data_IF_279086556355
#
_entry.id   IF_279086556355
#
_cell.length_a   1.000
_cell.length_b   1.000
_cell.length_c   1.000
_cell.angle_alpha   90.00
_cell.angle_beta   90.00
_cell.angle_gamma   90.00
#
_symmetry.space_group_name_H-M   'P 1'
#
loop_
_entity.id
_entity.type
_entity.pdbx_description
1 polymer ?
#
# COMPACT_ATOMS: atom_id res chain seq x y z
N UNK A 1 -0.89 3.86 18.13
CA UNK A 1 -1.86 3.51 17.40
C UNK A 1 -1.25 4.25 16.32
N UNK A 2 -0.67 3.63 14.98
CA UNK A 2 -0.51 4.06 13.44
C UNK A 2 -2.03 3.69 12.67
N UNK A 3 -1.92 4.62 11.42
CA UNK A 3 -2.92 4.32 10.70
C UNK A 3 -2.36 4.02 9.21
N UNK A 4 -2.63 2.95 9.08
CA UNK A 4 -2.06 2.25 7.46
C UNK A 4 -2.90 1.90 6.60
N UNK A 5 -2.60 2.72 5.40
CA UNK A 5 -3.67 2.94 4.41
C UNK A 5 -3.14 1.65 3.34
N UNK A 6 -3.76 0.47 3.26
CA UNK A 6 -3.77 -0.76 2.24
C UNK A 6 -3.94 -0.79 1.22
N UNK A 7 -3.71 -0.63 0.76
CA UNK A 7 -3.73 -0.03 -1.38
C UNK A 7 -3.41 -1.73 -2.28
N UNK A 8 -4.57 -2.54 -2.09
CA UNK A 8 -4.42 -3.99 -2.47
C UNK A 8 -4.93 -3.76 -3.91
N UNK A 9 -4.62 -5.39 -4.96
CA UNK A 9 -5.13 -5.29 -6.21
C UNK A 9 -5.85 -6.14 -5.89
N UNK A 10 -7.25 -6.11 -6.28
CA UNK A 10 -7.66 -7.24 -6.08
C UNK A 10 -7.49 -8.66 -7.29
N UNK A 11 -7.25 -8.56 -8.10
CA UNK A 11 -6.82 -9.23 -9.64
C UNK A 11 -5.19 -9.55 -9.20
N UNK A 12 -4.90 -9.27 -8.40
CA UNK A 12 -3.38 -10.15 -7.95
C UNK A 12 -3.48 -11.51 -7.50
N UNK A 13 -2.89 -12.81 -7.31
CA UNK A 13 -3.18 -13.84 -7.33
C UNK A 13 -4.10 -14.27 -7.45
N UNK A 14 -4.72 -14.43 -8.52
CA UNK A 14 -5.94 -15.15 -9.26
C UNK A 14 -6.94 -14.59 -8.73
N UNK A 15 -7.27 -13.46 -8.33
CA UNK A 15 -8.61 -12.28 -7.77
C UNK A 15 -8.51 -12.47 -6.43
N UNK A 16 -7.49 -13.42 -5.84
CA UNK A 16 -7.88 -13.14 -4.31
C UNK A 16 -6.47 -12.22 -3.70
N UNK A 17 -6.44 -10.92 -4.34
CA UNK A 17 -5.87 -10.11 -3.60
C UNK A 17 -6.30 -9.18 -2.22
N UNK A 18 -7.30 -8.94 -2.59
CA UNK A 18 -7.94 -8.67 -1.09
C UNK A 18 -7.65 -9.44 0.08
N UNK A 19 -8.10 -11.03 -0.13
CA UNK A 19 -7.81 -11.77 1.15
C UNK A 19 -6.14 -11.93 1.41
N UNK A 20 -5.39 -12.08 0.42
CA UNK A 20 -4.23 -11.52 0.45
C UNK A 20 -3.82 -10.19 1.20
N UNK A 21 -4.35 -9.51 1.25
CA UNK A 21 -3.98 -8.28 1.72
C UNK A 21 -4.41 -8.38 3.39
N UNK A 22 -5.23 -8.87 3.79
CA UNK A 22 -5.90 -9.18 5.22
C UNK A 22 -5.05 -9.55 5.57
N UNK A 23 -4.39 -10.49 5.37
CA UNK A 23 -3.20 -10.97 6.20
C UNK A 23 -2.61 -10.47 6.89
N UNK A 24 -2.41 -8.53 6.79
CA UNK A 24 -1.63 -8.01 7.34
C UNK A 24 -2.08 -7.66 8.69
N UNK A 25 -2.87 -7.45 8.82
CA UNK A 25 -4.05 -7.53 10.29
C UNK A 25 -2.97 -8.74 11.10
N UNK A 26 -2.32 -9.74 10.40
CA UNK A 26 -1.61 -10.74 11.66
C UNK A 26 -0.22 -10.03 11.92
N UNK A 27 0.20 -9.14 10.80
CA UNK A 27 1.61 -8.27 10.65
C UNK A 27 1.24 -6.97 11.90
N UNK A 28 0.33 -6.36 11.62
CA UNK A 28 -0.41 -5.30 12.50
C UNK A 28 -1.13 -5.45 13.41
N UNK A 29 -1.33 -5.78 14.40
CA UNK A 29 -2.66 -6.14 15.00
C UNK A 29 -3.03 -5.25 15.65
N UNK A 30 -1.89 -4.07 16.28
CA UNK A 30 -2.05 -3.17 16.99
C UNK A 30 -2.50 -1.44 16.58
N UNK A 31 -2.49 -2.01 15.04
CA UNK A 31 -2.66 -0.61 14.26
C UNK A 31 -3.84 -0.45 13.75
N UNK A 32 -4.16 0.57 13.17
CA UNK A 32 -5.36 0.46 12.50
C UNK A 32 -5.39 0.55 10.54
N UNK A 33 -6.40 -0.20 10.31
CA UNK A 33 -5.92 -0.40 8.76
C UNK A 33 -6.70 -0.43 7.41
N UNK A 34 -6.72 0.64 6.58
CA UNK A 34 -7.82 0.62 5.97
C UNK A 34 -7.37 0.19 4.72
N UNK A 35 -8.53 -0.84 4.24
CA UNK A 35 -8.43 -1.02 2.85
C UNK A 35 -8.83 -0.95 1.98
N UNK A 36 -8.31 -0.39 0.66
CA UNK A 36 -8.72 0.40 -0.33
C UNK A 36 -8.27 -0.24 -1.90
N UNK A 37 -9.56 -0.75 -3.21
CA UNK A 37 -8.86 -1.28 -4.26
C UNK A 37 -7.73 -0.16 -4.57
N UNK A 38 -6.83 -0.43 -5.16
CA UNK A 38 -5.63 0.65 -5.34
C UNK A 38 -6.48 0.99 -6.84
N UNK A 39 -6.59 0.09 -7.95
CA UNK A 39 -7.56 0.37 -9.37
C UNK A 39 -8.42 1.38 -9.16
N UNK A 40 -9.45 1.69 -7.97
CA UNK A 40 -10.42 2.78 -7.98
C UNK A 40 -9.34 4.43 -7.28
N UNK A 41 -7.94 4.05 -7.54
CA UNK A 41 -7.47 5.61 -6.60
C UNK A 41 -7.33 6.40 -8.62
N UNK A 42 -8.02 7.10 -9.17
CA UNK A 42 -7.72 8.04 -9.83
C UNK A 42 -6.66 9.56 -10.08
N UNK A 43 -6.31 9.52 -8.58
CA UNK A 43 -5.62 11.10 -8.60
C UNK A 43 -4.75 10.73 -6.97
N UNK A 44 -3.95 10.03 -7.35
CA UNK A 44 -2.96 10.11 -6.51
C UNK A 44 -2.39 11.57 -5.49
N UNK A 45 -2.30 12.42 -6.30
CA UNK A 45 -1.86 13.59 -5.53
C UNK A 45 -3.01 13.65 -4.52
N UNK A 46 -4.17 14.06 -4.76
CA UNK A 46 -5.52 14.08 -4.13
C UNK A 46 -5.58 12.98 -3.12
N UNK A 47 -5.34 11.81 -3.11
CA UNK A 47 -5.28 10.66 -2.33
C UNK A 47 -4.09 11.20 -1.44
N UNK A 48 -2.71 11.02 -1.18
CA UNK A 48 -1.56 11.76 -0.74
C UNK A 48 -2.16 12.99 0.24
N UNK A 49 -2.65 13.87 -0.43
CA UNK A 49 -3.14 15.07 0.69
C UNK A 49 -4.18 15.01 1.63
N UNK A 50 -4.98 13.54 1.22
CA UNK A 50 -5.96 13.27 2.36
C UNK A 50 -5.14 12.46 3.58
N UNK A 51 -4.18 12.43 3.71
CA UNK A 51 -3.54 11.56 4.94
C UNK A 51 -3.04 12.57 5.60
N UNK A 52 -3.43 11.82 6.73
CA UNK A 52 -2.82 12.86 8.14
C UNK A 52 -1.17 12.70 7.96
N UNK A 53 -0.45 13.45 8.46
CA UNK A 53 0.82 12.90 9.48
C UNK A 53 1.82 12.10 9.31
N UNK A 54 1.16 11.65 10.37
CA UNK A 54 1.83 10.21 10.95
C UNK A 54 0.95 8.85 9.90
N UNK A 55 0.25 8.91 8.92
CA UNK A 55 -0.48 7.52 8.19
C UNK A 55 0.53 7.06 7.39
N UNK A 56 0.05 6.11 7.35
CA UNK A 56 1.33 5.24 6.92
C UNK A 56 0.59 4.52 6.01
N UNK A 57 1.17 4.15 4.44
CA UNK A 57 0.81 3.60 2.96
C UNK A 57 1.49 1.91 2.97
N UNK A 58 0.67 1.23 2.76
CA UNK A 58 1.39 -0.51 2.03
C UNK A 58 0.81 -0.38 0.60
N UNK A 59 1.83 -1.25 -0.21
CA UNK A 59 1.18 -1.29 -1.33
C UNK A 59 1.19 -3.06 -1.55
N UNK A 60 -0.03 -3.37 -1.26
CA UNK A 60 -0.07 -4.74 -1.29
C UNK A 60 -0.23 -5.89 -2.58
N UNK A 61 0.36 -6.36 -3.35
CA UNK A 61 0.21 -6.98 -4.30
C UNK A 61 1.63 -7.81 -5.24
N UNK A 62 1.40 -8.02 -6.22
CA UNK A 62 2.80 -8.40 -7.18
C UNK A 62 3.66 -7.27 -7.49
N UNK A 63 4.64 -7.98 -8.34
CA UNK A 63 5.90 -6.64 -8.61
C UNK A 63 4.69 -5.81 -9.89
N UNK A 64 4.38 -6.32 -10.43
CA UNK A 64 3.31 -5.60 -11.51
C UNK A 64 2.78 -3.91 -10.72
N UNK A 65 1.90 -4.66 -9.97
CA UNK A 65 0.91 -3.78 -8.89
C UNK A 65 1.96 -2.59 -8.44
N UNK A 66 3.18 -2.94 -8.35
CA UNK A 66 4.03 -2.39 -7.54
C UNK A 66 5.04 -1.11 -8.19
N UNK A 67 5.03 -1.81 -9.68
CA UNK A 67 6.09 -1.03 -10.47
C UNK A 67 4.93 -0.24 -11.28
N UNK A 68 3.61 -0.52 -11.29
CA UNK A 68 2.92 0.91 -11.59
C UNK A 68 2.40 1.89 -10.75
N UNK A 69 2.65 1.69 -9.39
CA UNK A 69 2.30 2.40 -8.55
C UNK A 69 3.40 3.63 -8.62
N UNK A 70 4.23 3.11 -8.53
CA UNK A 70 5.98 3.71 -8.68
C UNK A 70 5.87 4.62 -9.78
N UNK A 71 5.17 4.06 -10.62
CA UNK A 71 5.36 5.06 -12.32
C UNK A 71 4.41 5.96 -12.24
N UNK A 72 3.11 5.90 -11.62
CA UNK A 72 1.81 6.64 -11.51
C UNK A 72 2.34 7.38 -10.24
N UNK A 73 3.17 7.79 -9.81
CA UNK A 73 3.38 8.37 -7.99
C UNK A 73 4.64 9.12 -8.47
N UNK A 74 5.86 8.93 -9.78
CA UNK A 74 6.93 9.25 -9.88
C UNK A 74 6.90 10.54 -9.73
N UNK A 75 5.95 11.44 -10.37
CA UNK A 75 6.40 12.97 -10.69
C UNK A 75 5.86 13.60 -9.48
N UNK A 76 5.26 12.66 -7.81
CA UNK A 76 4.71 13.78 -7.14
C UNK A 76 5.66 13.21 -6.05
N UNK A 77 5.92 14.36 -5.23
CA UNK A 77 6.41 14.28 -3.53
C UNK A 77 5.82 13.92 -2.81
N UNK A 78 6.21 12.42 -2.16
CA UNK A 78 5.11 12.01 -1.04
C UNK A 78 5.93 12.21 0.64
N UNK A 79 5.39 12.49 1.00
CA UNK A 79 5.47 13.34 2.38
C UNK A 79 5.14 11.62 3.50
N UNK A 80 4.69 10.46 3.10
CA UNK A 80 4.39 9.67 4.28
C UNK A 80 5.57 8.57 3.83
N UNK A 81 5.46 7.29 5.24
CA UNK A 81 6.18 6.24 4.61
C UNK A 81 5.47 5.80 3.96
N UNK A 82 6.10 4.53 2.71
CA UNK A 82 5.28 3.68 2.13
C UNK A 82 5.86 2.74 2.29
N UNK A 83 5.23 1.36 2.32
CA UNK A 83 5.90 0.00 2.65
C UNK A 83 5.48 -1.19 1.32
N UNK A 84 5.97 -2.24 0.83
CA UNK A 84 5.24 -2.84 -0.01
C UNK A 84 5.01 -4.20 0.65
N UNK A 85 4.35 -5.07 0.40
CA UNK A 85 3.63 -6.25 0.83
C UNK A 85 3.54 -7.18 0.10
N UNK A 86 4.51 -8.40 -0.41
CA UNK A 86 4.02 -9.35 -1.92
C UNK A 86 3.54 -10.05 -1.31
N UNK A 87 2.57 -10.23 -1.76
CA UNK A 87 0.68 -11.27 -1.61
C UNK A 87 1.16 -12.50 -1.69
N UNK A 88 2.08 -12.55 -3.31
CA UNK A 88 2.84 -13.82 -3.85
C UNK A 88 3.61 -14.61 -3.23
N UNK A 89 4.15 -13.96 -2.23
CA UNK A 89 5.85 -14.35 -1.67
C UNK A 89 5.95 -15.67 -0.80
N UNK A 90 4.66 -15.66 -0.05
CA UNK A 90 4.58 -16.87 0.64
C UNK A 90 5.41 -16.39 2.17
N UNK A 91 5.86 -15.20 2.14
CA UNK A 91 6.68 -15.01 2.73
C UNK A 91 6.18 -13.54 3.60
N UNK A 92 5.06 -13.24 4.60
CA UNK A 92 4.69 -12.24 5.29
C UNK A 92 5.42 -11.16 6.10
N UNK A 93 6.21 -10.42 5.45
CA UNK A 93 7.07 -9.18 5.86
C UNK A 93 6.69 -7.96 5.01
N UNK A 94 6.73 -6.59 5.51
CA UNK A 94 6.69 -5.47 5.27
C UNK A 94 8.11 -4.76 4.41
N UNK A 95 8.51 -4.76 3.30
CA UNK A 95 9.48 -3.84 2.74
C UNK A 95 9.06 -2.71 3.13
N UNK A 96 10.46 -1.73 2.94
CA UNK A 96 10.13 -0.36 3.49
C UNK A 96 10.67 0.09 2.30
N UNK A 97 9.78 1.05 1.13
CA UNK A 97 10.11 1.77 0.23
C UNK A 97 10.71 2.84 0.66
N UNK A 98 10.56 3.71 1.83
CA UNK A 98 11.11 4.88 1.84
C UNK A 98 9.47 6.16 1.99
N UNK A 99 10.19 6.97 1.66
CA UNK A 99 8.72 8.03 1.60
C UNK A 99 8.90 9.80 1.76
N UNK A 100 10.21 9.86 1.86
CA UNK A 100 10.23 11.55 2.21
C UNK A 100 11.42 11.78 0.86
N UNK A 101 10.37 12.75 -0.46
CA UNK A 101 11.07 12.99 -1.22
C UNK A 101 11.34 14.97 -1.48
N UNK A 102 12.16 14.52 -1.68
CA UNK A 102 12.56 16.32 -1.50
C UNK A 102 13.07 17.00 -3.33
#
# INVERSE_FOLDING_TARGET
>A
MLTYHILYNPHAGSGRGQEAAYRLNVLLPDDRLLFRDITEIDDYGAFFRSLRDDDRVVIAGGDGTLNRFINDTAPLQIGCHIYYFATGSGNDFLAYLGGYYH
#
